data_IF_747479385937
#
_entry.id   IF_747479385937
#
_cell.length_a   1.000
_cell.length_b   1.000
_cell.length_c   1.000
_cell.angle_alpha   90.00
_cell.angle_beta   90.00
_cell.angle_gamma   90.00
#
_symmetry.space_group_name_H-M   'P 1'
#
loop_
_entity.id
_entity.type
_entity.pdbx_description
1 polymer ?
#
# COMPACT_ATOMS: atom_id res chain seq x y z
N UNK A 1 -6.87 10.35 -41.08
CA UNK A 1 -7.62 8.99 -40.70
C UNK A 1 -5.51 8.45 -39.76
N UNK A 2 -4.63 8.73 -40.01
CA UNK A 2 -3.80 8.12 -39.42
C UNK A 2 -3.44 8.23 -38.03
N UNK A 3 -4.02 10.23 -37.54
CA UNK A 3 -3.56 10.44 -36.34
C UNK A 3 -4.36 10.10 -35.13
N UNK A 4 -5.72 9.68 -35.61
CA UNK A 4 -6.97 8.56 -34.29
C UNK A 4 -6.03 7.72 -33.75
N UNK A 5 -5.31 6.93 -34.61
CA UNK A 5 -5.04 5.94 -33.66
C UNK A 5 -3.94 5.78 -33.22
N UNK A 6 -2.96 6.79 -33.50
CA UNK A 6 -2.03 7.08 -32.84
C UNK A 6 -2.44 7.68 -31.72
N UNK A 7 -3.56 8.57 -31.43
CA UNK A 7 -3.93 9.15 -30.55
C UNK A 7 -4.46 8.00 -29.04
N UNK A 8 -5.23 6.93 -29.90
CA UNK A 8 -6.10 5.80 -29.54
C UNK A 8 -4.81 5.07 -28.90
N UNK A 9 -3.79 4.56 -29.37
CA UNK A 9 -2.35 3.97 -28.58
C UNK A 9 -2.06 4.80 -27.83
N UNK A 10 -2.08 6.50 -27.99
CA UNK A 10 -1.49 6.43 -26.72
C UNK A 10 -1.68 6.55 -25.41
N UNK A 11 -2.85 6.61 -25.40
CA UNK A 11 -3.85 6.75 -24.13
C UNK A 11 -4.03 5.66 -23.68
N UNK A 12 -3.95 4.26 -24.49
CA UNK A 12 -4.22 2.93 -24.06
C UNK A 12 -2.72 2.61 -23.48
N UNK A 13 -1.60 3.14 -23.93
CA UNK A 13 -0.47 3.09 -22.82
C UNK A 13 -0.05 3.82 -21.74
N UNK A 14 -0.16 5.08 -21.64
CA UNK A 14 -1.08 6.10 -20.51
C UNK A 14 -1.55 5.48 -19.47
N UNK A 15 -2.85 4.77 -19.88
CA UNK A 15 -4.05 4.00 -18.91
C UNK A 15 -3.46 2.68 -18.54
N UNK A 16 -2.46 2.28 -19.30
CA UNK A 16 -1.72 0.93 -18.27
C UNK A 16 -0.63 1.49 -17.65
N UNK A 17 0.51 2.16 -17.86
CA UNK A 17 0.99 3.13 -17.28
C UNK A 17 0.47 4.07 -15.56
N UNK A 18 -0.87 3.94 -15.63
CA UNK A 18 -1.22 4.87 -14.45
C UNK A 18 -1.64 3.54 -13.58
N UNK A 19 -2.66 2.52 -13.91
CA UNK A 19 -2.45 0.96 -13.41
C UNK A 19 -1.20 0.25 -12.58
N UNK A 20 -0.05 0.56 -12.74
CA UNK A 20 1.00 0.05 -12.27
C UNK A 20 1.92 0.99 -11.00
N UNK A 21 1.28 2.02 -11.45
CA UNK A 21 2.34 3.25 -10.51
C UNK A 21 1.29 2.81 -9.08
N UNK A 22 -0.08 2.34 -9.14
CA UNK A 22 -1.11 2.03 -7.82
C UNK A 22 -0.34 1.00 -6.47
N UNK A 23 0.51 0.23 -7.50
CA UNK A 23 1.45 -0.59 -6.28
C UNK A 23 2.01 0.35 -4.79
N UNK A 24 1.42 1.37 -4.51
CA UNK A 24 1.98 1.59 -3.46
C UNK A 24 1.61 0.85 -2.23
N UNK A 25 2.29 0.74 -1.52
CA UNK A 25 2.86 -0.33 -0.36
C UNK A 25 1.83 -0.15 0.86
N UNK A 26 0.55 -1.06 0.15
CA UNK A 26 -0.73 -1.81 1.63
C UNK A 26 -0.17 -1.06 2.98
N UNK A 27 -0.08 -0.14 3.14
CA UNK A 27 -0.13 -0.19 4.71
C UNK A 27 -1.33 -0.65 5.31
N UNK A 28 -1.08 -1.90 6.22
CA UNK A 28 -2.06 -2.83 6.37
C UNK A 28 -1.96 -2.45 8.10
N UNK A 29 -2.49 -1.81 8.95
CA UNK A 29 -2.57 -2.17 10.25
C UNK A 29 -3.50 -2.67 11.04
N UNK A 30 -3.12 -3.95 11.93
CA UNK A 30 -3.09 -5.02 12.69
C UNK A 30 -4.51 -4.02 13.84
N UNK A 31 -5.22 -5.42 14.26
CA UNK A 31 -5.68 -4.85 15.69
C UNK A 31 -4.90 -5.85 16.35
N UNK A 32 -4.47 -4.94 17.86
CA UNK A 32 -4.22 -5.38 18.40
C UNK A 32 -2.94 -4.71 19.10
N UNK A 33 -2.05 -5.00 20.25
CA UNK A 33 -0.64 -4.18 20.68
C UNK A 33 0.32 -4.48 20.83
N UNK A 34 0.29 -5.73 19.82
CA UNK A 34 2.12 -6.46 19.52
C UNK A 34 1.55 -7.62 18.53
N UNK A 35 2.59 -7.69 17.67
CA UNK A 35 2.45 -8.93 16.20
C UNK A 35 2.08 -10.49 17.30
N UNK A 36 2.21 -10.32 18.49
CA UNK A 36 1.87 -11.92 19.19
C UNK A 36 0.62 -11.94 19.11
N UNK A 37 0.03 -10.62 19.54
CA UNK A 37 -1.79 -10.58 19.78
C UNK A 37 -2.68 -10.44 18.57
N UNK A 38 -1.67 -9.77 17.46
CA UNK A 38 -2.59 -9.71 15.80
C UNK A 38 -2.79 -10.78 14.99
N UNK A 39 -3.41 -10.80 14.46
CA UNK A 39 -3.65 -11.72 13.64
C UNK A 39 -2.79 -11.71 12.06
N UNK A 40 -2.26 -12.94 11.38
CA UNK A 40 -1.56 -12.66 10.61
C UNK A 40 -1.77 -12.04 9.02
N UNK A 41 -1.11 -10.89 8.75
CA UNK A 41 -0.82 -10.96 7.33
C UNK A 41 -1.50 -11.24 6.29
N UNK A 42 -2.23 -10.56 5.65
CA UNK A 42 -2.61 -11.20 4.36
C UNK A 42 -1.53 -11.73 3.45
N UNK A 43 -1.37 -12.71 2.30
CA UNK A 43 -0.03 -12.86 1.85
C UNK A 43 1.16 -12.92 1.99
N UNK A 44 1.16 -13.84 3.46
CA UNK A 44 2.60 -14.40 4.33
C UNK A 44 3.60 -13.05 4.54
N UNK A 45 2.97 -12.26 4.49
CA UNK A 45 3.61 -10.66 5.06
C UNK A 45 4.21 -11.18 6.57
N UNK A 46 5.52 -10.50 6.61
CA UNK A 46 5.49 -10.30 7.86
C UNK A 46 5.09 -9.43 8.91
N UNK A 47 4.42 -9.59 10.35
CA UNK A 47 3.90 -8.65 11.13
C UNK A 47 5.38 -8.26 11.63
N UNK A 48 5.29 -6.46 11.43
CA UNK A 48 6.16 -6.00 11.82
C UNK A 48 5.48 -4.58 13.15
N UNK A 49 6.06 -3.76 14.10
CA UNK A 49 5.90 -3.17 14.92
C UNK A 49 6.44 -1.82 14.37
N UNK A 50 5.16 -1.25 13.54
CA UNK A 50 5.21 0.20 12.95
C UNK A 50 4.83 1.70 13.62
N UNK A 51 5.16 2.84 13.35
CA UNK A 51 4.73 4.12 13.50
C UNK A 51 3.00 4.24 12.69
N UNK A 52 2.19 4.23 13.25
CA UNK A 52 1.16 4.92 12.51
C UNK A 52 1.67 6.08 11.12
N UNK A 53 1.04 5.66 10.11
CA UNK A 53 0.92 6.32 8.45
C UNK A 53 0.83 8.18 8.55
N UNK A 54 0.25 8.59 9.29
CA UNK A 54 -0.21 9.61 9.16
C UNK A 54 -0.33 10.47 10.36
N UNK A 55 -0.16 12.00 10.37
CA UNK A 55 -0.69 13.22 11.10
C UNK A 55 -1.98 12.45 11.70
N UNK A 56 -1.47 12.55 13.48
CA UNK A 56 -1.78 12.52 14.51
C UNK A 56 -0.76 12.94 15.58
N UNK A 57 -1.68 14.21 15.42
CA UNK A 57 -0.82 15.59 16.73
C UNK A 57 -0.89 15.04 17.68
N UNK A 58 -1.78 13.94 18.11
CA UNK A 58 -2.34 13.25 19.49
C UNK A 58 -2.06 12.30 19.57
N UNK A 59 -1.89 11.11 17.99
CA UNK A 59 -1.93 9.79 18.38
C UNK A 59 -0.16 9.79 19.06
N UNK A 60 -0.55 9.04 20.13
CA UNK A 60 0.74 8.40 20.92
C UNK A 60 1.86 7.45 19.75
N UNK A 61 3.15 7.92 19.97
CA UNK A 61 3.96 7.57 19.26
C UNK A 61 4.23 5.97 19.32
N UNK A 62 3.39 5.28 20.19
CA UNK A 62 3.44 4.11 19.92
C UNK A 62 3.37 3.25 18.50
N UNK A 63 3.99 2.21 18.88
CA UNK A 63 4.30 1.29 17.52
C UNK A 63 3.29 0.57 17.22
N UNK A 64 2.53 0.53 16.70
CA UNK A 64 1.05 -0.42 16.30
C UNK A 64 1.45 -1.64 15.05
N UNK A 65 1.02 -2.96 15.70
CA UNK A 65 1.26 -3.80 14.40
C UNK A 65 0.85 -3.60 13.05
N UNK A 66 1.77 -4.04 12.22
CA UNK A 66 1.00 -3.52 11.17
C UNK A 66 2.12 -4.57 9.67
N UNK A 67 1.16 -4.65 8.87
CA UNK A 67 1.90 -5.43 7.86
C UNK A 67 3.16 -4.85 6.94
N UNK A 68 4.06 -5.46 7.30
CA UNK A 68 5.87 -5.52 6.51
C UNK A 68 5.69 -5.52 5.09
N UNK A 69 6.50 -5.10 4.51
CA UNK A 69 6.67 -4.65 2.78
C UNK A 69 6.61 -6.35 2.35
N UNK A 70 5.80 -6.39 1.13
CA UNK A 70 5.32 -7.67 0.45
C UNK A 70 6.74 -7.62 0.14
N UNK A 71 7.26 -9.30 -0.32
CA UNK A 71 8.33 -9.67 -0.49
C UNK A 71 8.55 -9.91 -1.70
#
# INVERSE_FOLDING_TARGET
>A
RRNMKFLLSLVFIAATLCAVITAKDEYIQLPGKSCTDAPDCPDDRPCVMASPRKNCDSCVTELVPTCGKKP
#
